data_IF_869009609179
#
_entry.id   IF_869009609179
#
_cell.length_a   1.000
_cell.length_b   1.000
_cell.length_c   1.000
_cell.angle_alpha   90.00
_cell.angle_beta   90.00
_cell.angle_gamma   90.00
#
_symmetry.space_group_name_H-M   'P 1'
#
loop_
_entity.id
_entity.type
_entity.pdbx_description
1 polymer ?
#
# COMPACT_ATOMS: atom_id res chain seq x y z
N UNK A 1 48.89 -6.75 18.68
CA UNK A 1 47.36 -6.92 18.24
C UNK A 1 46.77 -6.03 17.63
N UNK A 2 46.87 -5.83 16.38
CA UNK A 2 45.85 -5.58 15.01
C UNK A 2 44.35 -5.58 15.39
N UNK A 3 43.22 -5.03 15.95
CA UNK A 3 42.30 -5.61 16.06
C UNK A 3 41.39 -5.59 14.70
N UNK A 4 41.65 -6.40 13.71
CA UNK A 4 40.56 -6.26 12.37
C UNK A 4 39.47 -6.08 12.66
N UNK A 5 38.67 -4.36 12.56
CA UNK A 5 37.48 -4.10 12.49
C UNK A 5 36.76 -4.48 10.94
N UNK A 6 36.57 -6.10 11.03
CA UNK A 6 35.67 -6.44 9.52
C UNK A 6 34.38 -5.52 9.21
N UNK A 7 34.67 -4.17 8.29
CA UNK A 7 33.50 -3.69 7.67
C UNK A 7 32.80 -4.59 6.80
N UNK A 8 31.70 -4.87 7.40
CA UNK A 8 30.49 -5.78 7.47
C UNK A 8 29.66 -4.85 6.39
N UNK A 9 30.29 -4.63 5.53
CA UNK A 9 29.59 -4.09 4.40
C UNK A 9 28.81 -4.56 3.47
N UNK A 10 27.65 -4.73 3.88
CA UNK A 10 26.18 -5.41 3.11
C UNK A 10 26.37 -5.62 1.49
N UNK A 11 26.84 -5.98 0.83
CA UNK A 11 26.38 -6.16 -0.41
C UNK A 11 25.03 -6.66 -0.86
N UNK A 12 25.26 -5.06 -1.61
CA UNK A 12 23.91 -4.66 -2.11
C UNK A 12 23.80 -5.27 -3.81
N UNK A 13 23.19 -5.75 -4.55
CA UNK A 13 23.14 -6.08 -5.95
C UNK A 13 21.78 -6.59 -6.32
N UNK A 14 21.51 -5.89 -7.44
CA UNK A 14 20.49 -5.77 -8.19
C UNK A 14 19.99 -6.98 -9.17
N UNK A 15 18.87 -7.56 -9.31
CA UNK A 15 18.37 -8.87 -9.80
C UNK A 15 16.91 -8.68 -10.68
N UNK A 16 16.79 -9.49 -11.15
CA UNK A 16 15.57 -9.92 -11.77
C UNK A 16 15.01 -11.53 -11.53
N UNK A 17 13.71 -11.63 -11.24
CA UNK A 17 13.35 -13.32 -10.88
C UNK A 17 12.33 -13.37 -12.12
N UNK A 18 12.21 -14.69 -12.89
CA UNK A 18 11.22 -15.14 -13.40
C UNK A 18 10.21 -16.56 -13.07
N UNK A 19 9.15 -16.63 -13.46
CA UNK A 19 8.08 -17.45 -13.36
C UNK A 19 8.89 -18.66 -14.01
N UNK A 20 8.50 -19.86 -14.00
CA UNK A 20 8.85 -21.39 -14.61
C UNK A 20 8.64 -20.99 -16.49
N UNK A 21 7.56 -20.07 -16.80
CA UNK A 21 7.06 -19.77 -18.27
C UNK A 21 8.36 -18.48 -18.72
N UNK A 22 8.82 -18.03 -18.02
CA UNK A 22 10.21 -16.71 -17.79
C UNK A 22 9.24 -15.53 -18.36
N UNK A 23 8.16 -15.37 -17.50
CA UNK A 23 7.98 -13.94 -17.36
C UNK A 23 8.70 -13.67 -16.12
N UNK A 24 8.79 -12.18 -16.27
CA UNK A 24 9.52 -11.35 -15.59
C UNK A 24 7.84 -11.21 -14.37
N UNK A 25 8.30 -11.05 -12.86
CA UNK A 25 7.67 -10.94 -11.44
C UNK A 25 8.45 -10.37 -11.01
N UNK A 26 9.49 -10.22 -10.62
CA UNK A 26 10.36 -9.29 -9.65
C UNK A 26 11.38 -8.49 -10.56
N UNK A 27 11.74 -7.18 -9.82
CA UNK A 27 12.93 -6.57 -10.27
C UNK A 27 13.40 -5.77 -9.29
N UNK A 28 14.55 -5.93 -9.02
CA UNK A 28 14.94 -4.50 -7.66
C UNK A 28 16.62 -5.11 -6.76
N UNK A 29 16.49 -4.60 -5.85
CA UNK A 29 17.75 -4.91 -5.05
C UNK A 29 17.39 -6.20 -4.06
N UNK A 30 18.52 -6.47 -3.71
CA UNK A 30 18.58 -7.64 -2.91
C UNK A 30 20.22 -6.93 -2.28
N UNK A 31 20.17 -8.32 -0.58
CA UNK A 31 21.14 -8.93 0.36
C UNK A 31 20.75 -9.49 0.45
N UNK A 32 22.01 -10.53 0.91
CA UNK A 32 22.17 -11.96 1.46
C UNK A 32 21.04 -12.79 1.10
N UNK A 33 20.82 -12.57 -0.62
CA UNK A 33 19.34 -13.22 -1.25
C UNK A 33 18.06 -13.05 -1.22
N UNK A 34 17.79 -12.04 0.05
CA UNK A 34 16.55 -11.53 -0.07
C UNK A 34 16.22 -9.94 -0.77
N UNK A 35 15.17 -9.47 -1.18
CA UNK A 35 14.68 -8.21 -1.74
C UNK A 35 15.07 -7.23 -0.53
N UNK A 36 16.11 -6.47 -1.01
CA UNK A 36 16.08 -5.18 0.22
C UNK A 36 15.68 -4.29 -0.92
N UNK A 37 15.66 -2.77 -0.37
CA UNK A 37 15.57 -1.73 -0.70
C UNK A 37 13.84 -1.55 -2.06
N UNK A 38 14.62 -0.61 -2.77
CA UNK A 38 13.60 -0.47 -4.11
C UNK A 38 13.57 -1.45 -4.90
N UNK A 39 12.13 -2.07 -5.30
CA UNK A 39 12.05 -3.21 -6.35
C UNK A 39 10.31 -2.97 -6.82
N UNK A 40 10.42 -3.98 -7.83
CA UNK A 40 9.49 -3.91 -8.62
C UNK A 40 8.44 -5.51 -8.60
N UNK A 41 7.00 -5.39 -8.58
CA UNK A 41 6.15 -6.77 -9.03
C UNK A 41 5.79 -6.78 -10.20
N UNK A 42 5.63 -7.43 -10.98
CA UNK A 42 4.78 -7.86 -12.30
C UNK A 42 3.50 -8.58 -12.03
N UNK A 43 2.65 -8.45 -12.87
CA UNK A 43 1.50 -9.18 -13.13
C UNK A 43 2.49 -10.96 -14.15
N UNK A 44 2.48 -11.65 -13.78
CA UNK A 44 3.10 -13.14 -14.58
C UNK A 44 2.06 -13.16 -15.76
N UNK A 45 1.03 -12.90 -16.10
CA UNK A 45 0.06 -13.07 -17.48
C UNK A 45 0.30 -11.84 -18.44
N UNK A 46 0.50 -10.80 -17.71
CA UNK A 46 0.64 -9.58 -19.01
C UNK A 46 1.37 -8.37 -18.74
N UNK A 47 2.54 -8.81 -17.91
CA UNK A 47 3.87 -8.01 -17.43
C UNK A 47 3.50 -6.61 -16.76
N UNK A 48 2.41 -6.34 -16.25
CA UNK A 48 1.65 -5.14 -15.81
C UNK A 48 2.35 -4.65 -14.03
N UNK A 49 2.68 -3.55 -14.36
CA UNK A 49 3.14 -3.61 -12.87
C UNK A 49 2.26 -3.73 -12.18
N UNK A 50 2.01 -4.41 -10.54
CA UNK A 50 1.39 -4.78 -9.60
C UNK A 50 1.81 -3.91 -8.38
N UNK A 51 3.23 -3.88 -8.14
CA UNK A 51 4.16 -3.14 -6.85
C UNK A 51 5.03 -2.42 -7.26
N UNK A 52 5.03 -1.28 -6.84
CA UNK A 52 6.59 -0.61 -6.54
C UNK A 52 6.86 0.04 -5.09
N UNK A 53 7.91 -0.08 -4.65
CA UNK A 53 8.12 -0.07 -3.36
C UNK A 53 9.55 -0.53 -2.81
N UNK A 54 9.16 0.16 -1.33
CA UNK A 54 10.56 -0.68 -0.72
C UNK A 54 10.74 -2.35 0.19
N UNK A 55 11.76 -2.64 0.44
CA UNK A 55 11.50 -4.24 0.98
C UNK A 55 12.74 -4.23 1.88
N UNK A 56 12.17 -4.71 2.32
CA UNK A 56 13.37 -5.45 3.56
C UNK A 56 12.94 -6.60 4.36
N UNK A 57 14.51 -7.86 4.10
CA UNK A 57 14.04 -9.03 4.69
C UNK A 57 13.49 -9.81 3.32
N UNK A 58 13.38 -9.34 2.52
CA UNK A 58 12.25 -10.38 1.67
C UNK A 58 10.83 -10.01 1.18
N UNK A 59 10.04 -9.04 2.02
CA UNK A 59 9.12 -8.44 2.22
C UNK A 59 8.82 -6.90 1.95
N UNK A 60 7.48 -6.55 2.00
CA UNK A 60 7.17 -5.45 1.36
C UNK A 60 7.46 -4.59 2.65
N UNK A 61 8.05 -3.42 2.96
CA UNK A 61 8.60 -2.63 4.31
C UNK A 61 9.03 -1.11 4.01
N UNK A 62 8.42 0.07 4.61
CA UNK A 62 8.38 1.39 4.25
C UNK A 62 7.54 1.70 2.78
N UNK A 63 7.96 2.62 2.51
CA UNK A 63 6.60 3.18 1.36
C UNK A 63 6.48 2.48 0.02
N UNK A 64 5.34 2.38 -0.68
CA UNK A 64 4.85 1.16 -1.60
C UNK A 64 3.61 2.21 -2.49
N UNK A 65 3.64 1.51 -3.30
CA UNK A 65 2.22 1.53 -4.67
C UNK A 65 1.93 0.38 -4.99
N UNK A 66 0.84 -0.02 -5.02
CA UNK A 66 0.11 -1.09 -5.58
C UNK A 66 -1.18 -0.22 -6.65
N UNK A 67 -1.08 -1.82 -7.86
CA UNK A 67 -1.63 -1.38 -9.23
C UNK A 67 -3.09 -2.51 -9.20
N UNK A 68 -3.69 -2.50 -9.91
CA UNK A 68 -4.53 -3.37 -10.45
C UNK A 68 -4.12 -3.70 -11.67
N UNK A 69 -4.47 -4.74 -12.11
CA UNK A 69 -4.51 -5.95 -13.29
C UNK A 69 -4.01 -5.11 -14.82
N UNK A 70 -5.00 -3.36 -14.67
CA UNK A 70 -4.65 -2.79 -15.77
C UNK A 70 -3.78 -2.00 -15.81
N UNK A 71 -3.08 -1.51 -14.67
CA UNK A 71 -2.19 -1.01 -14.18
C UNK A 71 -2.38 0.62 -13.81
N UNK A 72 -3.57 0.43 -12.96
CA UNK A 72 -4.05 1.70 -12.49
C UNK A 72 -4.23 1.73 -11.02
N UNK A 73 -3.94 3.02 -10.40
CA UNK A 73 -3.54 3.17 -8.98
C UNK A 73 -4.37 2.14 -7.91
N UNK A 74 -4.38 1.35 -7.06
CA UNK A 74 -4.95 0.85 -6.13
C UNK A 74 -4.58 1.53 -4.67
N UNK A 75 -3.36 1.26 -4.49
CA UNK A 75 -3.27 1.64 -2.66
C UNK A 75 -1.53 2.77 -3.05
N UNK A 76 -1.82 3.24 -2.26
CA UNK A 76 -0.19 4.67 -2.07
C UNK A 76 0.00 4.34 -0.68
N UNK A 77 0.98 3.36 0.22
CA UNK A 77 0.94 3.75 1.70
C UNK A 77 2.20 3.18 2.46
N UNK A 78 2.36 3.09 3.23
CA UNK A 78 3.56 2.51 4.48
C UNK A 78 2.95 0.65 4.40
N UNK A 79 4.30 -0.44 4.33
CA UNK A 79 4.32 -1.44 4.59
C UNK A 79 4.80 -1.72 5.68
N UNK A 80 4.40 -2.54 6.73
CA UNK A 80 6.06 -3.62 7.36
C UNK A 80 5.17 -4.91 7.23
N UNK A 81 6.42 -6.14 7.31
CA UNK A 81 6.62 -7.23 7.16
C UNK A 81 5.28 -7.88 6.31
N UNK A 82 5.28 -7.37 5.12
CA UNK A 82 4.44 -7.87 3.48
C UNK A 82 3.12 -6.85 3.72
N UNK A 83 2.65 -6.46 4.86
CA UNK A 83 1.06 -6.25 4.55
C UNK A 83 1.08 -4.70 4.94
N UNK A 84 0.17 -3.68 4.36
CA UNK A 84 -0.44 -2.41 4.66
C UNK A 84 -0.57 -1.78 6.24
N UNK A 85 0.57 -0.94 6.46
CA UNK A 85 0.88 -1.04 7.75
C UNK A 85 1.32 0.95 7.96
N UNK A 86 0.54 1.88 9.36
CA UNK A 86 1.23 3.44 9.04
C UNK A 86 -0.04 4.30 8.07
N UNK A 87 0.22 4.67 7.64
CA UNK A 87 -0.54 5.73 6.89
C UNK A 87 -0.99 4.84 4.99
N UNK A 88 -2.28 5.31 4.70
CA UNK A 88 -1.81 4.89 3.27
C UNK A 88 -3.20 5.48 2.61
N UNK A 89 -3.53 5.73 1.48
CA UNK A 89 -4.65 5.68 0.64
C UNK A 89 -4.96 4.70 -0.45
N UNK A 90 -6.47 4.44 -0.63
CA UNK A 90 -7.24 3.73 -2.03
C UNK A 90 -7.50 4.59 -2.58
N UNK A 91 -7.30 3.97 -4.22
CA UNK A 91 -8.29 4.84 -5.20
C UNK A 91 -9.33 3.92 -6.11
N UNK A 92 -10.45 4.65 -6.41
CA UNK A 92 -11.21 3.73 -6.89
C UNK A 92 -10.44 3.79 -8.81
N UNK A 93 -11.20 2.90 -9.23
CA UNK A 93 -10.94 2.26 -10.86
C UNK A 93 -10.68 3.44 -11.73
N UNK A 94 -11.28 4.57 -11.55
CA UNK A 94 -11.16 6.20 -11.87
C UNK A 94 -9.59 6.90 -11.78
N UNK A 95 -9.16 6.57 -10.54
CA UNK A 95 -7.99 7.38 -9.51
C UNK A 95 -8.53 8.49 -8.98
N UNK A 96 -9.71 8.31 -8.94
CA UNK A 96 -10.19 9.38 -7.77
C UNK A 96 -9.65 8.65 -6.06
N UNK A 97 -9.61 9.55 -5.17
CA UNK A 97 -9.52 9.01 -3.84
C UNK A 97 -10.78 8.30 -3.09
N UNK A 98 -10.72 7.32 -2.49
CA UNK A 98 -11.40 5.88 -2.25
C UNK A 98 -11.47 6.60 -0.51
N UNK A 99 -10.29 6.17 -0.27
CA UNK A 99 -10.24 6.28 1.49
C UNK A 99 -8.55 7.04 1.56
N UNK A 100 -8.77 7.50 2.91
CA UNK A 100 -7.18 7.81 3.44
C UNK A 100 -7.17 7.98 4.88
N UNK A 101 -6.41 7.08 5.62
CA UNK A 101 -6.05 6.98 6.86
C UNK A 101 -5.13 5.82 7.16
N UNK A 102 -5.53 5.38 8.68
CA UNK A 102 -4.30 4.17 9.17
C UNK A 102 -4.81 2.71 8.92
N UNK A 103 -3.82 2.31 9.04
CA UNK A 103 -3.41 0.55 8.73
C UNK A 103 -2.83 -0.27 10.03
N UNK A 104 -3.25 -1.30 10.00
CA UNK A 104 -2.73 -2.08 10.60
C UNK A 104 -2.73 -3.35 10.57
N UNK A 105 -1.92 -4.01 10.10
CA UNK A 105 -1.84 -5.92 9.50
C UNK A 105 -3.06 -5.85 8.43
N UNK A 106 -2.51 -4.94 7.33
CA UNK A 106 -3.52 -5.05 6.28
C UNK A 106 -5.12 -4.67 6.00
N UNK A 107 -5.22 -4.33 7.15
CA UNK A 107 -6.70 -3.46 7.06
C UNK A 107 -6.57 -2.16 7.63
N UNK A 108 -7.94 -1.21 7.51
CA UNK A 108 -8.19 0.09 8.11
C UNK A 108 -7.91 -0.03 9.42
N UNK A 109 -7.47 0.66 10.07
CA UNK A 109 -7.09 0.81 11.68
C UNK A 109 -6.67 2.08 12.42
N UNK A 110 -7.63 2.93 13.17
CA UNK A 110 -7.64 4.03 13.40
C UNK A 110 -7.96 5.17 12.81
N UNK A 111 -7.65 6.36 12.26
CA UNK A 111 -8.08 7.78 12.02
C UNK A 111 -8.54 7.43 10.58
N UNK A 112 -9.62 7.37 10.21
CA UNK A 112 -9.44 7.18 8.03
C UNK A 112 -10.48 8.03 7.79
N UNK A 113 -11.05 8.62 6.53
CA UNK A 113 -11.92 8.99 5.55
C UNK A 113 -11.97 8.46 4.31
N UNK A 114 -13.68 8.19 4.26
CA UNK A 114 -13.82 7.75 2.99
C UNK A 114 -14.48 8.41 2.49
N UNK A 115 -14.22 8.58 0.81
CA UNK A 115 -15.06 9.52 0.13
C UNK A 115 -16.09 8.81 -1.03
N UNK A 116 -16.91 9.61 -1.70
CA UNK A 116 -18.13 9.11 -2.54
C UNK A 116 -17.28 8.93 -3.98
N UNK A 117 -17.91 7.69 -4.45
CA UNK A 117 -17.37 7.54 -6.01
C UNK A 117 -18.25 8.52 -6.93
N UNK A 118 -17.25 9.06 -7.89
CA UNK A 118 -17.85 9.92 -8.91
C UNK A 118 -17.21 9.94 -10.28
N UNK A 119 -17.97 9.40 -11.43
CA UNK A 119 -17.44 9.24 -12.66
C UNK A 119 -16.92 10.80 -13.42
N UNK A 120 -16.99 11.89 -13.13
CA UNK A 120 -16.65 13.13 -13.45
C UNK A 120 -15.71 13.12 -12.37
N UNK A 121 -14.72 13.88 -12.73
CA UNK A 121 -14.04 14.35 -12.49
C UNK A 121 -13.55 15.65 -10.76
N UNK A 122 -14.76 15.66 -10.33
CA UNK A 122 -14.78 15.92 -8.71
C UNK A 122 -14.13 15.87 -7.82
N UNK A 123 -13.31 16.32 -7.04
CA UNK A 123 -13.19 15.72 -6.20
C UNK A 123 -13.96 15.28 -4.78
N UNK A 124 -13.71 13.84 -4.87
CA UNK A 124 -14.59 13.07 -4.05
C UNK A 124 -15.21 13.96 -2.82
N UNK A 125 -16.64 14.19 -2.80
CA UNK A 125 -16.92 14.54 -1.20
C UNK A 125 -16.96 13.37 -0.39
N UNK A 126 -16.82 14.01 1.09
CA UNK A 126 -16.63 12.80 1.92
C UNK A 126 -17.61 12.82 2.50
N UNK A 127 -17.33 10.84 2.45
CA UNK A 127 -19.13 9.84 2.87
C UNK A 127 -18.69 9.49 4.48
N UNK A 128 -17.32 9.31 5.00
CA UNK A 128 -17.19 9.51 6.69
C UNK A 128 -16.15 9.42 6.76
N UNK A 129 -16.01 10.26 8.18
CA UNK A 129 -14.80 10.27 8.83
C UNK A 129 -14.81 9.91 10.45
N UNK A 130 -13.80 9.05 10.78
CA UNK A 130 -13.41 8.68 12.23
C UNK A 130 -12.62 7.53 11.97
N UNK A 131 -13.17 6.49 13.04
CA UNK A 131 -11.86 5.26 13.46
C UNK A 131 -12.76 4.75 13.00
N UNK A 132 -11.81 3.12 12.55
CA UNK A 132 -12.00 1.79 11.88
C UNK A 132 -11.44 1.26 12.91
N UNK A 133 -11.60 -0.32 13.36
CA UNK A 133 -11.30 -1.31 14.00
C UNK A 133 -11.44 -2.54 12.86
N UNK A 134 -10.44 -2.98 12.84
CA UNK A 134 -10.30 -4.41 11.99
C UNK A 134 -11.20 -4.60 10.43
N UNK A 135 -10.45 -3.14 9.57
CA UNK A 135 -11.43 -2.94 8.29
C UNK A 135 -12.70 -2.46 8.46
N UNK A 136 -13.55 -2.30 9.76
CA UNK A 136 -15.01 -1.68 9.58
C UNK A 136 -14.88 -0.33 10.28
N UNK A 137 -15.69 0.22 10.04
CA UNK A 137 -16.27 1.97 10.34
C UNK A 137 -16.71 1.43 12.17
N UNK A 138 -15.84 1.93 13.12
CA UNK A 138 -16.03 1.82 14.81
C UNK A 138 -16.82 3.12 15.41
N UNK A 139 -15.95 3.89 15.04
CA UNK A 139 -17.04 5.45 15.85
C UNK A 139 -16.66 6.77 14.45
N UNK A 140 -17.31 7.38 14.49
CA UNK A 140 -17.31 8.93 13.67
C UNK A 140 -18.77 8.63 12.98
N UNK A 141 -18.62 9.56 12.12
CA UNK A 141 -19.68 10.41 11.15
C UNK A 141 -20.00 10.07 9.58
N UNK A 142 -21.10 9.81 9.36
CA UNK A 142 -20.91 9.54 7.87
C UNK A 142 -22.17 10.67 7.76
N UNK A 143 -21.68 11.27 6.09
CA UNK A 143 -22.35 12.18 5.44
C UNK A 143 -22.78 11.90 4.08
N UNK A 144 -23.97 12.62 3.68
CA UNK A 144 -24.80 12.41 2.51
C UNK A 144 -23.90 13.46 1.28
N UNK A 145 -24.12 13.26 -0.33
CA UNK A 145 -23.45 14.41 -0.98
C UNK A 145 -23.17 15.52 -0.91
N UNK A 146 -24.76 16.18 0.27
CA UNK A 146 -24.28 17.25 0.24
C UNK A 146 -23.40 18.04 1.35
N UNK A 147 -22.94 17.14 1.92
CA UNK A 147 -21.85 17.02 3.46
C UNK A 147 -22.84 17.00 5.00
N UNK A 148 -24.31 16.64 4.79
CA UNK A 148 -25.17 16.93 5.77
C UNK A 148 -24.93 15.75 6.42
N UNK A 149 -24.84 15.04 7.91
CA UNK A 149 -24.52 13.98 8.84
C UNK A 149 -26.05 13.45 8.42
N UNK A 150 -25.48 11.87 7.86
CA UNK A 150 -26.42 11.26 7.79
C UNK A 150 -27.04 10.25 8.99
N UNK A 151 -25.53 9.94 9.84
CA UNK A 151 -25.38 8.77 11.37
C UNK A 151 -24.47 9.13 11.79
N UNK A 152 -24.25 8.83 13.30
CA UNK A 152 -23.64 8.92 14.07
C UNK A 152 -22.79 7.27 14.77
N UNK A 153 -21.64 7.16 14.61
CA UNK A 153 -21.36 5.50 15.46
C UNK A 153 -20.65 6.30 16.64
N UNK A 154 -21.05 5.41 17.72
CA UNK A 154 -20.17 5.66 18.75
C UNK A 154 -19.80 4.45 19.83
N UNK A 155 -18.74 4.90 19.90
CA UNK A 155 -18.18 3.49 20.62
C UNK A 155 -18.84 2.89 21.80
N UNK A 156 -19.66 2.18 22.09
CA UNK A 156 -20.26 1.56 23.03
C UNK A 156 -19.55 -0.04 23.64
#
# INVERSE_FOLDING_TARGET
MQTLVENNCERISYGKEYNLCNNLIFEGYYSNGKRKGKGKEYYYYNGNLIFEGEYSNGERNGKGKEYDQLGRSKFEGEYSNGERNGKGKEYFYNGSLYYEGEYSNGKRNGNGKEYYFYEIYESGKLRFEGEYLNGKRWNGKGYDENGIVIYELDKR
#
